data_IF_175965771742
#
_entry.id   IF_175965771742
#
_cell.length_a   1.000
_cell.length_b   1.000
_cell.length_c   1.000
_cell.angle_alpha   90.00
_cell.angle_beta   90.00
_cell.angle_gamma   90.00
#
_symmetry.space_group_name_H-M   'P 1'
#
loop_
_entity.id
_entity.type
_entity.pdbx_description
1 polymer ?
#
# COMPACT_ATOMS: atom_id res chain seq x y z
N UNK A 1 7.05 4.08 -9.33
CA UNK A 1 8.18 3.46 -9.66
C UNK A 1 8.95 4.16 -10.92
N UNK A 2 10.07 4.17 -11.32
CA UNK A 2 10.46 4.52 -12.86
C UNK A 2 10.00 3.73 -13.76
N UNK A 3 9.78 4.33 -14.90
CA UNK A 3 9.40 3.70 -16.10
C UNK A 3 9.85 2.09 -16.61
N UNK A 4 11.52 2.69 -16.58
CA UNK A 4 11.89 1.32 -16.71
C UNK A 4 11.81 0.24 -15.81
N UNK A 5 11.32 -0.14 -14.79
CA UNK A 5 10.87 -0.75 -13.83
C UNK A 5 9.68 -1.30 -13.51
N UNK A 6 8.76 -0.70 -14.90
CA UNK A 6 7.77 -1.32 -14.93
C UNK A 6 7.45 -2.48 -16.42
N UNK A 7 8.86 -2.23 -17.01
CA UNK A 7 8.79 -3.35 -17.82
C UNK A 7 9.81 -4.46 -17.13
N UNK A 8 9.12 -5.69 -17.22
CA UNK A 8 9.10 -6.91 -16.68
C UNK A 8 10.19 -7.64 -17.01
N UNK A 9 10.85 -7.69 -18.00
CA UNK A 9 11.94 -7.89 -19.28
C UNK A 9 13.09 -7.39 -18.86
N UNK A 10 12.80 -6.37 -18.23
CA UNK A 10 13.73 -5.39 -17.98
C UNK A 10 14.25 -4.67 -16.44
N UNK A 11 13.43 -5.30 -15.54
CA UNK A 11 13.65 -4.67 -14.15
C UNK A 11 15.01 -5.81 -13.77
N UNK A 12 15.11 -4.63 -12.58
CA UNK A 12 16.57 -5.08 -12.41
C UNK A 12 16.21 -5.70 -10.97
N UNK A 13 17.30 -6.82 -10.87
CA UNK A 13 16.94 -7.44 -9.76
C UNK A 13 17.03 -6.70 -8.11
N UNK A 14 18.22 -5.85 -8.74
CA UNK A 14 18.36 -4.86 -7.27
C UNK A 14 17.43 -4.00 -6.43
N UNK A 15 16.33 -3.92 -7.89
CA UNK A 15 15.29 -2.87 -7.73
C UNK A 15 14.03 -4.17 -7.43
N UNK A 16 13.69 -5.16 -7.96
CA UNK A 16 12.40 -6.04 -7.13
C UNK A 16 12.76 -7.15 -8.34
N UNK A 17 12.65 -8.48 -8.29
CA UNK A 17 12.38 -9.73 -8.74
C UNK A 17 10.87 -10.20 -9.12
N UNK A 18 10.54 -11.06 -9.24
CA UNK A 18 8.96 -10.87 -9.36
C UNK A 18 9.15 -12.86 -9.94
N UNK A 19 7.90 -13.17 -9.66
CA UNK A 19 6.92 -14.86 -10.12
C UNK A 19 6.00 -13.98 -9.84
N UNK A 20 4.82 -14.86 -10.94
CA UNK A 20 3.32 -15.28 -10.81
C UNK A 20 2.97 -17.06 -10.78
N UNK A 21 1.98 -17.17 -9.52
CA UNK A 21 1.76 -18.43 -9.41
C UNK A 21 0.24 -18.63 -9.97
N UNK A 22 -0.08 -19.58 -10.39
CA UNK A 22 -1.44 -20.09 -10.02
C UNK A 22 -1.89 -20.78 -8.83
N UNK A 23 -2.92 -20.89 -7.76
CA UNK A 23 -2.82 -21.28 -6.88
C UNK A 23 -4.45 -22.19 -7.30
N UNK A 24 -4.83 -22.98 -5.92
CA UNK A 24 -6.05 -23.65 -5.74
C UNK A 24 -7.30 -23.21 -6.41
N UNK A 25 -7.02 -22.01 -6.33
CA UNK A 25 -8.34 -21.15 -6.84
C UNK A 25 -8.46 -21.05 -8.54
N UNK A 26 -7.53 -21.47 -8.79
CA UNK A 26 -7.28 -21.07 -10.22
C UNK A 26 -7.10 -19.93 -11.02
N UNK A 27 -6.57 -18.60 -9.87
CA UNK A 27 -6.47 -17.65 -10.25
C UNK A 27 -4.66 -17.01 -10.41
N UNK A 28 -4.16 -16.11 -10.92
CA UNK A 28 -2.94 -15.93 -10.77
C UNK A 28 -2.95 -15.00 -10.17
N UNK A 29 -1.32 -15.11 -9.45
CA UNK A 29 -0.94 -14.35 -8.38
C UNK A 29 0.03 -13.88 -8.76
N UNK A 30 0.70 -12.58 -8.88
CA UNK A 30 2.28 -11.93 -8.91
C UNK A 30 2.47 -11.25 -7.70
N UNK A 31 3.53 -12.15 -7.65
CA UNK A 31 4.27 -11.44 -6.39
C UNK A 31 5.36 -10.68 -6.49
N UNK A 32 5.61 -9.00 -6.01
CA UNK A 32 7.16 -8.22 -6.26
C UNK A 32 7.79 -9.02 -4.92
N UNK A 33 9.49 -8.70 -5.58
CA UNK A 33 10.02 -9.25 -4.25
C UNK A 33 11.06 -8.34 -4.32
N UNK A 34 10.89 -7.40 -3.40
CA UNK A 34 11.60 -5.61 -3.15
C UNK A 34 13.45 -6.51 -2.90
N UNK A 35 13.88 -5.59 -3.96
CA UNK A 35 15.46 -5.69 -3.94
C UNK A 35 15.99 -4.49 -2.99
N UNK A 36 17.47 -4.58 -2.70
CA UNK A 36 17.89 -3.57 -1.56
C UNK A 36 17.57 -2.23 -2.49
N UNK A 37 17.50 -2.33 -3.05
CA UNK A 37 17.88 -0.63 -3.92
C UNK A 37 16.02 -0.13 -3.79
N UNK A 38 14.72 -1.09 -3.74
CA UNK A 38 13.62 -0.68 -3.71
C UNK A 38 13.27 -0.38 -2.07
N UNK A 39 14.01 -0.84 -1.38
CA UNK A 39 14.04 -1.21 0.11
C UNK A 39 14.22 0.55 0.74
N UNK A 40 15.96 0.65 0.00
CA UNK A 40 16.51 2.29 0.33
C UNK A 40 15.17 2.99 -0.88
N UNK A 41 14.68 3.05 -1.40
CA UNK A 41 14.23 4.15 -2.33
C UNK A 41 13.02 4.32 -0.92
N UNK A 42 11.90 3.09 -0.47
CA UNK A 42 11.07 3.27 1.11
C UNK A 42 11.31 3.64 1.60
N UNK A 43 12.41 3.49 2.28
CA UNK A 43 13.15 4.20 3.77
C UNK A 43 13.33 5.85 3.25
N UNK A 44 13.96 5.97 1.93
CA UNK A 44 14.35 7.26 1.95
C UNK A 44 13.17 8.06 1.43
N UNK A 45 11.87 7.49 0.35
CA UNK A 45 10.62 8.32 0.90
C UNK A 45 9.75 8.48 1.81
N UNK A 46 10.28 7.79 2.74
CA UNK A 46 9.25 7.75 4.65
C UNK A 46 10.13 8.82 5.10
N UNK A 47 11.53 9.06 5.44
CA UNK A 47 12.19 10.30 5.31
C UNK A 47 11.70 11.39 4.89
N UNK A 48 11.40 11.62 3.90
CA UNK A 48 11.47 12.73 2.96
C UNK A 48 9.27 13.32 3.31
N UNK A 49 8.27 12.03 3.43
CA UNK A 49 7.33 11.96 4.26
C UNK A 49 7.30 12.99 5.50
N UNK A 50 8.22 12.07 6.43
CA UNK A 50 8.78 13.13 7.68
C UNK A 50 8.90 14.58 7.72
N UNK A 51 10.05 14.60 6.39
CA UNK A 51 10.33 16.11 6.17
C UNK A 51 9.05 17.17 5.97
N UNK A 52 8.27 16.73 5.22
CA UNK A 52 7.06 17.15 5.39
C UNK A 52 6.24 17.58 6.34
N UNK A 53 6.37 16.53 7.20
CA UNK A 53 5.07 16.72 8.23
C UNK A 53 6.16 17.63 9.17
N UNK A 54 7.37 17.24 9.28
CA UNK A 54 7.74 18.03 10.62
C UNK A 54 7.73 20.12 9.96
N UNK A 55 7.65 20.47 8.87
CA UNK A 55 7.59 21.70 8.21
C UNK A 55 6.23 21.62 8.03
N UNK A 56 5.04 20.63 8.51
CA UNK A 56 3.66 21.21 9.53
C UNK A 56 2.75 21.06 7.59
N UNK A 57 3.51 20.14 7.21
CA UNK A 57 2.90 19.68 5.87
C UNK A 57 1.51 18.25 6.35
N UNK A 58 0.26 18.16 5.54
CA UNK A 58 -0.59 17.21 5.57
C UNK A 58 -0.01 16.83 3.99
N UNK A 59 0.30 15.27 4.60
CA UNK A 59 0.50 14.33 3.64
C UNK A 59 -0.35 13.38 3.45
N UNK A 60 -0.78 13.23 2.29
CA UNK A 60 -1.36 11.66 1.97
C UNK A 60 -0.61 11.18 1.12
N UNK A 61 0.10 9.04 1.49
CA UNK A 61 0.56 8.58 -0.02
C UNK A 61 0.25 7.52 0.29
N UNK A 62 -0.29 7.22 -0.80
CA UNK A 62 -0.66 5.87 -1.33
C UNK A 62 0.54 5.47 -1.15
N UNK A 63 0.40 3.80 -0.86
CA UNK A 63 1.30 2.72 0.07
C UNK A 63 0.91 1.78 -0.63
N UNK A 64 1.67 0.41 -1.33
CA UNK A 64 1.63 -0.87 -1.46
C UNK A 64 2.58 -1.18 -0.41
N UNK A 65 2.75 -2.17 0.93
CA UNK A 65 3.49 -2.09 1.59
C UNK A 65 3.40 -3.81 1.33
N UNK A 66 4.88 -4.30 0.47
CA UNK A 66 5.22 -5.95 -0.03
C UNK A 66 6.06 -6.51 1.24
N UNK A 67 6.47 -5.34 2.30
CA UNK A 67 7.58 -6.21 3.20
C UNK A 67 6.97 -5.69 4.71
N UNK A 68 6.92 -6.56 5.99
CA UNK A 68 6.24 -6.14 7.08
C UNK A 68 7.59 -5.54 7.02
N UNK A 69 9.19 -5.31 7.28
CA UNK A 69 10.01 -4.34 6.97
C UNK A 69 9.72 -2.82 6.96
N UNK A 70 9.34 -2.76 5.88
CA UNK A 70 8.33 -1.24 5.39
C UNK A 70 7.48 -0.81 6.36
N UNK A 71 6.90 -2.05 6.71
CA UNK A 71 5.47 -1.10 7.87
C UNK A 71 6.46 -0.94 9.07
N UNK A 72 7.27 -1.53 9.72
CA UNK A 72 7.96 -1.75 10.79
C UNK A 72 9.26 -0.16 10.95
N UNK A 73 9.29 0.12 9.58
CA UNK A 73 10.38 1.30 9.32
C UNK A 73 9.57 2.61 9.29
N UNK A 74 8.46 2.31 8.18
CA UNK A 74 7.29 3.64 8.74
C UNK A 74 6.91 3.97 10.21
N UNK A 75 6.65 2.94 10.84
CA UNK A 75 6.44 2.79 12.47
C UNK A 75 7.43 3.70 13.51
N UNK A 76 8.26 3.36 13.26
CA UNK A 76 9.57 4.15 13.59
C UNK A 76 10.15 5.12 13.04
N UNK A 77 9.90 6.00 11.73
CA UNK A 77 9.98 7.26 11.18
C UNK A 77 8.85 8.06 11.63
N UNK A 78 7.66 7.59 11.55
CA UNK A 78 6.47 8.70 11.86
C UNK A 78 5.83 8.48 13.20
N UNK A 79 6.94 7.71 13.79
CA UNK A 79 6.71 8.03 15.67
C UNK A 79 6.36 9.32 16.33
N UNK A 80 5.62 9.77 16.94
CA UNK A 80 5.09 10.81 17.30
C UNK A 80 4.28 11.42 16.44
N UNK A 81 3.87 11.32 15.09
CA UNK A 81 2.90 11.70 14.13
C UNK A 81 1.58 11.17 14.35
N UNK A 82 0.80 12.09 14.10
CA UNK A 82 -0.61 11.60 13.67
C UNK A 82 -1.19 11.35 12.39
N UNK A 83 -0.73 9.74 12.62
CA UNK A 83 -0.83 9.21 11.21
C UNK A 83 -2.44 8.30 10.76
N UNK A 84 -2.77 8.33 9.99
CA UNK A 84 -4.24 7.38 9.77
C UNK A 84 -4.10 6.60 9.05
N UNK A 85 -4.48 5.75 9.09
CA UNK A 85 -4.18 4.25 8.29
C UNK A 85 -5.69 3.93 7.93
N UNK A 86 -5.45 4.00 6.14
CA UNK A 86 -6.55 3.75 5.42
C UNK A 86 -6.78 2.43 4.77
N UNK A 87 -7.70 1.72 4.66
CA UNK A 87 -7.28 0.34 3.83
C UNK A 87 -8.14 0.49 2.48
N UNK A 88 -8.02 0.29 1.85
CA UNK A 88 -8.73 0.65 0.12
C UNK A 88 -8.48 -0.48 -0.05
N UNK A 89 -9.90 -1.77 -0.53
CA UNK A 89 -9.81 -2.87 -1.06
C UNK A 89 -10.77 -2.68 -2.47
N UNK A 90 -10.74 -3.77 -3.18
CA UNK A 90 -11.41 -4.09 -4.14
C UNK A 90 -11.66 -5.37 -4.43
N UNK A 91 -12.72 -6.30 -4.62
CA UNK A 91 -12.90 -7.49 -4.99
C UNK A 91 -12.11 -8.10 -6.10
N UNK A 92 -11.82 -9.10 -5.74
CA UNK A 92 -10.43 -9.91 -6.54
C UNK A 92 -10.70 -10.15 -8.29
N UNK A 93 -12.71 -9.84 -8.41
CA UNK A 93 -13.22 -10.13 -9.81
C UNK A 93 -12.77 -8.43 -10.50
N UNK A 94 -13.17 -7.22 -9.93
CA UNK A 94 -13.26 -6.40 -10.10
C UNK A 94 -11.87 -6.05 -10.40
N UNK A 95 -11.35 -6.08 -9.38
CA UNK A 95 -9.65 -5.70 -9.16
C UNK A 95 -8.92 -6.37 -10.73
N UNK A 96 -9.17 -7.89 -11.16
CA UNK A 96 -8.65 -7.85 -12.21
C UNK A 96 -9.59 -7.52 -13.79
N UNK A 97 -10.53 -7.11 -13.21
CA UNK A 97 -11.14 -6.45 -15.01
C UNK A 97 -10.55 -5.14 -14.42
N UNK A 98 -10.38 -4.03 -13.99
CA UNK A 98 -9.50 -2.77 -13.88
C UNK A 98 -8.28 -3.43 -14.24
N UNK A 99 -7.29 -3.92 -13.98
CA UNK A 99 -5.97 -4.52 -14.38
C UNK A 99 -6.08 -4.73 -15.71
N UNK A 100 -7.18 -5.30 -15.84
CA UNK A 100 -6.87 -5.70 -17.90
C UNK A 100 -7.49 -4.42 -18.70
N UNK A 101 -8.15 -3.92 -17.86
CA UNK A 101 -8.84 -2.55 -18.80
C UNK A 101 -7.54 -1.33 -18.94
N UNK A 102 -6.57 -1.42 -17.76
CA UNK A 102 -5.01 -0.62 -17.75
C UNK A 102 -4.04 -1.15 -18.51
N UNK A 103 -4.30 -2.41 -18.89
CA UNK A 103 -3.54 -2.43 -20.61
C UNK A 103 -2.18 -3.00 -20.06
N UNK A 104 -1.20 -2.58 -19.39
CA UNK A 104 -0.35 -2.56 -18.67
C UNK A 104 0.24 -3.00 -17.45
N UNK A 105 -0.68 -3.78 -16.92
CA UNK A 105 -0.26 -4.72 -15.87
C UNK A 105 -0.58 -6.43 -16.26
N UNK A 106 0.67 -6.64 -15.83
CA UNK A 106 0.72 -8.60 -15.86
C UNK A 106 -0.58 -9.15 -15.02
N UNK A 107 -1.03 -9.86 -15.47
CA UNK A 107 -2.41 -10.65 -14.64
C UNK A 107 -2.27 -11.44 -12.89
N UNK A 108 -2.74 -10.93 -12.30
CA UNK A 108 -2.81 -11.38 -10.86
C UNK A 108 -1.87 -10.17 -10.01
N UNK A 109 -1.52 -8.89 -10.35
CA UNK A 109 -1.06 -7.92 -9.68
C UNK A 109 -2.28 -7.26 -8.93
N UNK A 110 -2.85 -7.01 -8.84
CA UNK A 110 -4.20 -6.64 -8.63
C UNK A 110 -4.33 -7.88 -6.98
N UNK A 111 -4.04 -8.88 -7.21
CA UNK A 111 -4.18 -9.73 -5.94
C UNK A 111 -3.09 -9.92 -5.03
N UNK A 112 -1.88 -10.36 -6.13
CA UNK A 112 -0.70 -10.35 -5.45
C UNK A 112 -0.43 -9.00 -4.29
N UNK A 113 -0.38 -7.94 -4.98
CA UNK A 113 -0.51 -6.37 -3.77
C UNK A 113 -1.59 -5.93 -3.00
N UNK A 114 -2.53 -6.69 -2.85
CA UNK A 114 -3.82 -6.83 -1.83
C UNK A 114 -3.28 -7.17 -1.11
N UNK A 115 -2.91 -8.97 -1.17
CA UNK A 115 -3.02 -9.51 -0.09
C UNK A 115 -1.22 -9.05 0.52
N UNK A 116 -0.84 -8.59 -0.42
CA UNK A 116 0.76 -8.40 0.80
C UNK A 116 0.39 -7.06 1.29
N UNK A 117 -0.42 -5.89 1.07
CA UNK A 117 -0.60 -4.10 1.43
C UNK A 117 -1.09 -4.44 2.61
N UNK A 118 -2.40 -5.68 2.55
CA UNK A 118 -3.30 -6.20 3.98
C UNK A 118 -2.67 -7.22 5.06
N UNK A 119 -1.44 -7.99 4.82
CA UNK A 119 -1.11 -8.34 5.01
C UNK A 119 -0.69 -8.78 6.77
N UNK A 120 -0.13 -7.20 7.03
CA UNK A 120 0.30 -6.89 8.37
C UNK A 120 -0.60 -5.92 8.99
N UNK A 121 -1.37 -4.58 8.38
CA UNK A 121 -1.61 -3.79 8.22
C UNK A 121 -3.04 -3.50 9.27
N UNK A 122 -3.36 -2.75 9.83
CA UNK A 122 -5.16 -2.03 10.55
C UNK A 122 -5.28 -0.82 10.24
N UNK A 123 -6.13 -0.52 10.23
CA UNK A 123 -6.62 0.90 9.65
C UNK A 123 -7.54 1.36 10.71
N UNK A 124 -7.97 2.62 10.85
CA UNK A 124 -9.01 3.38 11.25
C UNK A 124 -9.90 3.52 10.03
N UNK A 125 -9.70 2.98 8.95
CA UNK A 125 -10.75 4.02 8.04
C UNK A 125 -10.46 2.32 7.28
N UNK A 126 -11.59 1.52 6.68
CA UNK A 126 -11.84 1.10 5.52
C UNK A 126 -12.72 1.31 4.52
N UNK A 127 -11.99 1.62 2.90
CA UNK A 127 -12.94 1.44 2.26
C UNK A 127 -13.03 0.82 0.91
N UNK A 128 -14.05 0.09 0.51
CA UNK A 128 -14.28 -0.96 -0.46
C UNK A 128 -14.82 -0.29 -1.97
N UNK A 129 -13.72 -0.33 -2.90
CA UNK A 129 -14.16 0.40 -4.23
C UNK A 129 -14.33 -0.92 -5.37
N UNK A 130 -14.82 -1.84 -4.92
CA UNK A 130 -15.50 -2.91 -5.99
C UNK A 130 -16.96 -1.97 -7.00
N UNK A 131 -17.88 -1.71 -6.42
CA UNK A 131 -19.43 -1.24 -6.36
C UNK A 131 -19.51 0.34 -6.27
N UNK A 132 -19.17 0.42 -5.41
CA UNK A 132 -19.13 2.20 -4.79
C UNK A 132 -18.63 3.09 -5.43
N UNK A 133 -19.15 4.19 -6.41
CA UNK A 133 -18.27 5.29 -6.86
C UNK A 133 -17.16 6.11 -6.37
N UNK A 134 -16.12 5.99 -6.74
CA UNK A 134 -15.02 6.80 -6.20
C UNK A 134 -15.23 8.18 -5.13
N UNK A 135 -15.99 8.95 -6.11
CA UNK A 135 -16.32 10.11 -5.27
C UNK A 135 -17.35 10.28 -4.25
N UNK A 136 -17.96 9.23 -4.13
CA UNK A 136 -19.25 8.69 -3.03
C UNK A 136 -18.29 8.53 -2.08
N UNK A 137 -16.89 7.62 -2.05
CA UNK A 137 -16.02 6.80 -1.00
C UNK A 137 -15.15 7.83 -0.18
N UNK A 138 -14.81 8.88 -1.35
CA UNK A 138 -13.97 10.11 -0.60
C UNK A 138 -14.90 11.04 0.18
N UNK A 139 -15.88 11.46 -0.35
CA UNK A 139 -16.92 11.81 0.74
C UNK A 139 -17.41 11.51 1.66
N UNK A 140 -17.44 10.38 2.10
CA UNK A 140 -17.73 9.31 3.34
C UNK A 140 -16.53 9.29 4.06
N UNK A 141 -15.30 8.66 3.56
CA UNK A 141 -14.02 9.10 3.96
C UNK A 141 -14.22 10.24 4.55
N UNK A 142 -14.35 11.45 4.11
CA UNK A 142 -13.86 12.82 4.74
C UNK A 142 -14.92 12.83 6.11
N UNK A 143 -16.53 12.49 5.61
CA UNK A 143 -17.16 12.91 6.71
C UNK A 143 -16.64 12.29 7.90
N UNK A 144 -15.97 11.15 7.80
CA UNK A 144 -15.63 10.26 8.88
C UNK A 144 -14.11 10.78 9.58
N UNK A 145 -13.88 11.50 8.93
CA UNK A 145 -12.36 11.71 9.34
C UNK A 145 -12.97 12.68 9.63
N UNK A 146 -13.72 13.96 9.67
CA UNK A 146 -14.24 14.96 10.68
C UNK A 146 -14.80 14.42 11.55
N UNK A 147 -15.77 13.58 11.87
CA UNK A 147 -16.29 13.20 13.00
C UNK A 147 -14.66 12.27 14.04
N UNK A 148 -14.24 11.63 13.61
CA UNK A 148 -13.39 11.37 14.47
C UNK A 148 -12.00 11.85 14.81
N UNK A 149 -11.88 11.76 16.31
CA UNK A 149 -10.96 12.86 16.95
C UNK A 149 -9.51 12.44 16.84
N UNK A 150 -9.30 10.84 16.99
CA UNK A 150 -7.70 10.70 17.05
C UNK A 150 -7.66 9.27 16.06
N UNK A 151 -6.86 9.16 15.46
CA UNK A 151 -6.41 7.75 14.88
C UNK A 151 -5.83 6.98 15.79
N UNK A 152 -6.23 5.73 15.54
CA UNK A 152 -5.68 4.63 16.75
C UNK A 152 -4.89 3.16 15.78
N UNK A 153 -4.91 2.95 14.48
CA UNK A 153 -4.32 1.75 14.00
C UNK A 153 -3.02 2.28 14.09
N UNK A 154 -1.97 3.44 13.51
CA UNK A 154 -1.03 3.23 13.73
C UNK A 154 0.10 3.07 14.88
N UNK A 155 -1.00 3.65 15.81
CA UNK A 155 -0.52 3.19 17.85
C UNK A 155 -0.50 2.07 17.93
N UNK A 156 -1.44 1.28 17.39
CA UNK A 156 -2.18 -0.53 17.66
C UNK A 156 -0.82 -1.27 17.15
N UNK A 157 -0.45 -0.87 16.13
CA UNK A 157 0.76 -1.38 14.83
C UNK A 157 2.10 -1.28 15.45
N UNK A 158 2.22 -0.06 16.27
CA UNK A 158 3.63 0.64 17.11
C UNK A 158 3.58 -0.45 17.89
N UNK A 159 2.34 -0.73 18.80
CA UNK A 159 2.44 -1.40 20.21
C UNK A 159 2.93 -3.22 19.67
N UNK A 160 2.56 -3.32 18.31
CA UNK A 160 2.51 -4.73 18.08
C UNK A 160 4.09 -5.37 17.03
N UNK A 161 4.49 -4.38 16.84
CA UNK A 161 5.69 -4.24 16.15
C UNK A 161 7.10 -3.61 16.54
N UNK A 162 7.38 -2.95 17.59
CA UNK A 162 8.15 -2.23 17.94
C UNK A 162 8.13 -1.89 20.17
N UNK A 163 6.88 -2.47 20.36
CA UNK A 163 7.08 -2.82 21.99
C UNK A 163 7.11 -4.24 22.40
#
# INVERSE_FOLDING_TARGET
>A
MPPAQLDLDRVRPEYYTWDCVVEDDGLDWFTVHPGPLLDQAMHARYHAIRAYLDNGMNVIADEVIWKREWLVDALRIFEGCTVWMVGVHVSDQEGARREQERGNRYPGWNRGSARAAHADAEYDFELDTTATPVQMLARDLHDRYRACREPTAFNRLHKRFLS
#
